data_IF_164110431675
#
_entry.id   IF_164110431675
#
_cell.length_a   1.000
_cell.length_b   1.000
_cell.length_c   1.000
_cell.angle_alpha   90.00
_cell.angle_beta   90.00
_cell.angle_gamma   90.00
#
_symmetry.space_group_name_H-M   'P 1'
#
loop_
_entity.id
_entity.type
_entity.pdbx_description
1 polymer ?
#
# COMPACT_ATOMS: atom_id res chain seq x y z
N UNK A 1 21.24 -7.73 4.10
CA UNK A 1 20.25 -7.02 3.94
C UNK A 1 20.25 -6.33 2.52
N UNK A 2 20.81 -5.36 2.20
CA UNK A 2 21.47 -4.78 0.92
C UNK A 2 21.49 -5.51 -0.06
N UNK A 3 22.13 -6.65 -0.19
CA UNK A 3 22.15 -7.45 -1.71
C UNK A 3 20.94 -8.11 -1.91
N UNK A 4 19.98 -8.13 -0.82
CA UNK A 4 18.67 -9.23 -1.15
C UNK A 4 17.85 -7.88 -1.58
N UNK A 5 18.08 -7.16 -1.12
CA UNK A 5 17.04 -5.43 -1.81
C UNK A 5 17.38 -5.20 -2.95
N UNK A 6 18.72 -5.15 -3.46
CA UNK A 6 18.98 -5.19 -5.08
C UNK A 6 18.96 -5.58 -5.75
N UNK A 7 18.79 -6.99 -5.10
CA UNK A 7 18.46 -8.23 -6.42
C UNK A 7 16.87 -8.29 -6.22
N UNK A 8 16.28 -7.95 -5.58
CA UNK A 8 14.47 -8.18 -6.03
C UNK A 8 14.63 -6.47 -6.91
N UNK A 9 14.63 -5.51 -6.11
CA UNK A 9 14.56 -4.12 -6.91
C UNK A 9 14.82 -4.52 -8.38
N UNK A 10 16.03 -4.93 -8.51
CA UNK A 10 16.60 -5.69 -9.96
C UNK A 10 15.60 -6.26 -10.71
N UNK A 11 15.32 -7.26 -9.78
CA UNK A 11 14.10 -8.24 -10.42
C UNK A 11 12.76 -7.61 -11.01
N UNK A 12 12.40 -6.53 -9.89
CA UNK A 12 11.18 -5.25 -10.99
C UNK A 12 11.41 -5.28 -11.97
N UNK A 13 12.51 -4.72 -12.48
CA UNK A 13 12.56 -3.81 -13.32
C UNK A 13 13.06 -4.98 -14.56
N UNK A 14 13.77 -5.79 -14.33
CA UNK A 14 14.14 -6.91 -15.18
C UNK A 14 13.02 -7.47 -15.63
N UNK A 15 11.60 -8.08 -15.07
CA UNK A 15 10.59 -8.59 -15.07
C UNK A 15 9.58 -7.38 -16.23
N UNK A 16 9.66 -5.99 -16.46
CA UNK A 16 8.75 -5.60 -16.81
C UNK A 16 7.66 -4.64 -15.60
N UNK A 17 7.56 -5.67 -14.61
CA UNK A 17 6.07 -5.48 -13.80
C UNK A 17 5.91 -3.80 -12.94
N UNK A 18 7.38 -3.78 -12.94
CA UNK A 18 7.69 -2.63 -12.02
C UNK A 18 7.57 -0.83 -13.02
N UNK A 19 7.78 -1.23 -14.72
CA UNK A 19 7.48 -0.24 -15.24
C UNK A 19 5.99 -0.27 -15.16
N UNK A 20 4.97 -1.28 -15.41
CA UNK A 20 3.81 -1.44 -15.59
C UNK A 20 3.28 -0.88 -14.55
N UNK A 21 3.59 -1.06 -13.47
CA UNK A 21 2.47 -0.48 -12.10
C UNK A 21 3.33 0.72 -12.13
N UNK A 22 4.25 1.71 -12.41
CA UNK A 22 4.40 3.02 -12.15
C UNK A 22 3.82 3.03 -13.24
N UNK A 23 3.83 3.29 -14.64
CA UNK A 23 3.43 3.86 -15.47
C UNK A 23 1.50 3.86 -15.45
N UNK A 24 1.28 2.49 -14.88
CA UNK A 24 -0.58 2.60 -14.91
C UNK A 24 -0.57 3.76 -13.56
N UNK A 25 0.35 3.90 -12.63
CA UNK A 25 -0.39 4.74 -11.67
C UNK A 25 -0.49 6.46 -11.88
N UNK A 26 1.11 6.30 -12.84
CA UNK A 26 1.30 7.92 -13.37
C UNK A 26 0.04 8.31 -14.27
N UNK A 27 -0.21 7.69 -15.11
CA UNK A 27 -0.91 7.62 -16.06
C UNK A 27 -2.61 7.98 -15.17
N UNK A 28 -3.10 7.41 -14.32
CA UNK A 28 -4.29 7.15 -13.62
C UNK A 28 -4.17 8.59 -13.07
N UNK A 29 -2.94 8.83 -12.34
CA UNK A 29 -2.69 9.87 -11.45
C UNK A 29 -2.98 11.43 -13.03
N UNK A 30 -2.25 11.16 -13.49
CA UNK A 30 -2.67 12.33 -14.49
C UNK A 30 -4.10 12.23 -15.14
N UNK A 31 -4.61 11.32 -15.38
CA UNK A 31 -5.88 11.69 -15.69
C UNK A 31 -7.14 12.14 -14.83
N UNK A 32 -6.86 11.79 -13.55
CA UNK A 32 -7.44 12.33 -12.29
C UNK A 32 -7.31 13.85 -12.41
N UNK A 33 -5.64 14.23 -12.15
CA UNK A 33 -5.31 15.47 -12.22
C UNK A 33 -5.97 16.73 -13.21
N UNK A 34 -6.37 15.73 -14.36
CA UNK A 34 -6.72 16.85 -15.68
C UNK A 34 -7.86 17.42 -15.03
N UNK A 35 -8.74 16.37 -14.60
CA UNK A 35 -10.01 16.35 -14.30
C UNK A 35 -10.55 16.70 -13.37
N UNK A 36 -9.88 16.79 -11.85
CA UNK A 36 -10.36 17.58 -11.05
C UNK A 36 -9.45 18.71 -10.81
N UNK A 37 -8.16 18.97 -11.36
CA UNK A 37 -7.36 20.04 -10.84
C UNK A 37 -7.43 21.26 -12.09
N UNK A 38 -7.30 20.43 -13.58
CA UNK A 38 -7.22 21.54 -14.58
C UNK A 38 -8.05 21.46 -14.71
N UNK A 39 -9.35 20.73 -14.97
CA UNK A 39 -10.76 21.44 -15.82
C UNK A 39 -11.62 21.69 -14.69
N UNK A 40 -11.46 20.86 -13.71
CA UNK A 40 -12.25 21.36 -12.58
C UNK A 40 -11.94 22.70 -11.20
N UNK A 41 -10.92 22.94 -11.57
CA UNK A 41 -10.18 24.36 -11.04
C UNK A 41 -10.03 23.64 -9.42
N UNK A 42 -10.33 23.09 -9.21
CA UNK A 42 -10.12 22.26 -7.66
C UNK A 42 -8.62 22.60 -7.34
N UNK A 43 -8.69 23.74 -5.84
CA UNK A 43 -6.85 23.80 -5.49
C UNK A 43 -6.11 22.94 -4.85
N UNK A 44 -6.84 21.64 -4.25
CA UNK A 44 -6.55 20.59 -2.90
C UNK A 44 -6.24 19.39 -4.34
N UNK A 45 -5.29 18.98 -4.33
CA UNK A 45 -4.73 17.89 -4.94
C UNK A 45 -5.06 16.60 -4.05
N UNK A 46 -5.56 16.54 -2.75
CA UNK A 46 -6.32 15.79 -2.06
C UNK A 46 -7.62 14.88 -2.86
N UNK A 47 -8.32 15.28 -3.68
CA UNK A 47 -9.23 15.30 -4.57
C UNK A 47 -8.91 14.01 -5.27
N UNK A 48 -7.45 14.26 -5.89
CA UNK A 48 -6.85 13.54 -6.47
C UNK A 48 -6.85 12.09 -6.04
N UNK A 49 -5.63 12.26 -4.87
CA UNK A 49 -5.62 11.27 -4.20
C UNK A 49 -7.16 10.16 -3.77
N UNK A 50 -7.92 10.78 -3.20
CA UNK A 50 -9.34 10.12 -2.93
C UNK A 50 -9.56 9.65 -4.08
N UNK A 51 -9.61 10.09 -5.54
CA UNK A 51 -10.17 9.04 -6.64
C UNK A 51 -9.15 7.89 -6.69
N UNK A 52 -7.97 8.30 -5.94
CA UNK A 52 -6.73 7.03 -6.36
C UNK A 52 -6.69 6.02 -5.20
N UNK A 53 -7.40 5.90 -4.67
CA UNK A 53 -7.37 4.98 -3.31
C UNK A 53 -7.94 3.65 -4.23
N UNK A 54 -8.92 3.72 -4.60
CA UNK A 54 -9.31 2.46 -5.41
C UNK A 54 -8.80 1.72 -6.67
N UNK A 55 -7.87 2.81 -6.88
CA UNK A 55 -7.06 2.00 -8.05
C UNK A 55 -5.31 1.62 -7.55
N UNK A 56 -5.28 2.47 -6.34
CA UNK A 56 -4.34 2.15 -5.63
C UNK A 56 -4.32 0.13 -5.14
N UNK A 57 -5.81 -0.07 -4.60
CA UNK A 57 -6.39 -1.39 -4.49
C UNK A 57 -6.24 -2.33 -5.60
N UNK A 58 -6.34 -2.02 -7.11
CA UNK A 58 -6.24 -2.63 -7.90
C UNK A 58 -4.60 -3.08 -8.04
N UNK A 59 -3.95 -1.64 -8.13
CA UNK A 59 -2.23 -1.92 -8.69
C UNK A 59 -1.10 -2.44 -7.67
N UNK A 60 -1.61 -2.49 -5.95
CA UNK A 60 -0.81 -3.29 -5.13
C UNK A 60 -0.51 -5.05 -5.58
N UNK A 61 -1.76 -5.44 -5.74
CA UNK A 61 -1.97 -7.24 -5.62
C UNK A 61 -0.97 -7.39 -6.96
N UNK A 62 -1.09 -6.81 -7.91
CA UNK A 62 -0.04 -7.00 -8.84
C UNK A 62 1.40 -6.53 -8.35
N UNK A 63 2.04 -5.68 -7.86
CA UNK A 63 3.04 -5.66 -7.30
C UNK A 63 3.63 -6.82 -6.29
N UNK A 64 2.61 -7.01 -5.29
CA UNK A 64 3.24 -8.06 -4.50
C UNK A 64 2.94 -9.39 -4.57
N UNK A 65 2.13 -9.79 -5.96
CA UNK A 65 1.85 -11.47 -6.09
C UNK A 65 3.10 -12.03 -6.07
N UNK A 66 4.08 -11.76 -6.57
CA UNK A 66 5.10 -12.13 -6.94
C UNK A 66 6.27 -12.48 -5.84
N UNK A 67 6.13 -11.69 -4.93
CA UNK A 67 7.35 -11.79 -3.93
C UNK A 67 7.92 -12.74 -2.96
N UNK A 68 7.00 -13.31 -2.69
CA UNK A 68 7.01 -14.60 -2.05
C UNK A 68 6.64 -15.83 -2.63
N UNK A 69 5.22 -16.27 -3.63
CA UNK A 69 4.37 -17.24 -4.49
C UNK A 69 5.81 -17.57 -5.32
N UNK A 70 6.41 -16.93 -6.31
CA UNK A 70 7.48 -17.28 -7.31
C UNK A 70 8.59 -17.84 -6.51
N UNK A 71 8.91 -17.95 -5.32
CA UNK A 71 9.95 -18.17 -5.01
C UNK A 71 9.74 -19.44 -4.43
N UNK A 72 8.91 -19.82 -3.93
CA UNK A 72 7.90 -21.42 -3.56
C UNK A 72 7.52 -21.83 -4.56
N UNK A 73 6.84 -21.42 -5.60
CA UNK A 73 6.55 -22.36 -7.01
C UNK A 73 8.12 -22.84 -7.04
N UNK A 74 8.90 -21.96 -7.33
CA UNK A 74 10.14 -22.52 -8.01
C UNK A 74 11.53 -23.43 -6.84
N UNK A 75 10.56 -23.58 -5.65
CA UNK A 75 11.24 -24.17 -4.28
C UNK A 75 12.74 -23.63 -4.50
N UNK A 76 13.08 -22.29 -4.41
CA UNK A 76 13.98 -21.06 -4.47
C UNK A 76 14.01 -20.71 -2.73
N UNK A 77 12.68 -21.13 -1.93
CA UNK A 77 12.88 -20.30 -0.61
C UNK A 77 13.58 -21.42 0.07
N UNK A 78 13.71 -22.75 -0.64
CA UNK A 78 14.88 -23.40 0.22
C UNK A 78 16.24 -23.26 0.44
N UNK A 79 16.78 -22.48 -0.54
CA UNK A 79 17.90 -22.08 -0.82
C UNK A 79 18.25 -20.56 0.15
N UNK A 80 17.24 -19.73 0.49
CA UNK A 80 16.78 -18.53 1.19
C UNK A 80 16.89 -18.70 2.88
N UNK A 81 16.34 -19.88 2.65
CA UNK A 81 16.02 -20.78 4.29
C UNK A 81 17.66 -21.29 4.84
N UNK A 82 18.62 -22.15 3.64
CA UNK A 82 19.76 -22.29 4.11
C UNK A 82 20.51 -21.32 4.04
N UNK A 83 20.68 -20.04 3.75
CA UNK A 83 21.33 -18.82 3.19
C UNK A 83 21.95 -18.45 5.06
N UNK A 84 22.75 -17.82 5.23
CA UNK A 84 23.75 -17.55 6.77
C UNK A 84 22.93 -15.73 6.85
N UNK A 85 21.66 -15.90 6.17
CA UNK A 85 21.17 -14.31 6.60
C UNK A 85 19.79 -14.68 7.08
N UNK A 86 19.59 -13.41 8.24
CA UNK A 86 18.54 -13.73 9.45
C UNK A 86 17.29 -13.77 8.38
N UNK A 87 16.30 -14.37 8.70
CA UNK A 87 14.70 -14.03 8.00
C UNK A 87 14.16 -12.97 7.70
N UNK A 88 14.11 -12.14 8.96
CA UNK A 88 14.03 -10.72 8.90
C UNK A 88 14.40 -9.98 8.36
N UNK A 89 15.97 -9.88 7.78
CA UNK A 89 16.60 -9.53 6.64
C UNK A 89 16.57 -9.56 5.29
N UNK A 90 15.70 -10.58 5.07
CA UNK A 90 15.18 -11.17 4.11
C UNK A 90 13.98 -10.69 3.82
N UNK A 91 13.30 -10.82 4.80
CA UNK A 91 11.60 -10.23 4.59
C UNK A 91 11.69 -8.61 4.34
N UNK A 92 12.24 -7.84 5.25
CA UNK A 92 12.73 -6.73 5.09
C UNK A 92 13.50 -5.79 3.60
N UNK A 93 14.22 -6.64 2.97
CA UNK A 93 15.07 -6.66 2.13
C UNK A 93 14.25 -6.29 0.78
N UNK A 94 13.33 -7.23 0.95
CA UNK A 94 11.91 -7.41 0.28
C UNK A 94 10.66 -6.17 -0.11
N UNK A 95 10.67 -6.04 1.54
CA UNK A 95 9.87 -4.80 1.99
C UNK A 95 10.47 -3.76 0.99
N UNK A 96 11.12 -3.45 1.50
CA UNK A 96 12.00 -1.87 1.12
C UNK A 96 12.15 -2.00 -0.63
N UNK A 97 11.93 -3.07 -1.29
CA UNK A 97 12.24 -3.28 -2.79
C UNK A 97 10.90 -2.95 -3.62
N UNK A 98 10.15 -2.99 -3.10
CA UNK A 98 8.51 -3.10 -3.24
C UNK A 98 8.03 -1.54 -3.34
N UNK A 99 8.60 -0.84 -1.84
CA UNK A 99 8.52 0.29 -1.41
C UNK A 99 8.88 1.08 -2.02
N UNK A 100 10.52 0.76 -2.78
CA UNK A 100 10.99 1.94 -3.67
C UNK A 100 10.33 1.62 -4.97
N UNK A 101 9.82 0.80 -5.57
CA UNK A 101 9.28 0.79 -6.70
C UNK A 101 8.00 1.74 -6.07
N UNK A 102 7.16 1.70 -5.52
CA UNK A 102 5.66 2.77 -4.69
C UNK A 102 6.33 3.76 -4.93
N UNK A 103 7.27 4.63 -4.34
CA UNK A 103 8.14 5.44 -3.67
C UNK A 103 7.92 6.51 -5.43
N UNK A 104 8.53 5.32 -6.44
CA UNK A 104 8.67 6.28 -7.36
C UNK A 104 7.37 7.37 -8.20
N UNK A 105 6.08 6.67 -7.99
CA UNK A 105 5.42 6.96 -8.65
C UNK A 105 4.89 8.57 -7.57
N UNK A 106 5.24 7.80 -6.61
CA UNK A 106 4.70 8.93 -5.53
C UNK A 106 5.84 10.37 -5.16
N UNK A 107 6.81 10.07 -5.93
CA UNK A 107 8.00 11.64 -6.17
C UNK A 107 7.16 11.98 -7.55
N UNK A 108 6.70 11.36 -8.36
CA UNK A 108 5.96 12.40 -9.31
C UNK A 108 4.77 13.06 -9.04
N UNK A 109 4.31 12.18 -8.16
CA UNK A 109 3.12 13.23 -7.46
C UNK A 109 3.10 13.96 -6.81
N UNK A 110 4.67 14.29 -6.28
CA UNK A 110 5.01 15.48 -5.59
C UNK A 110 4.75 17.03 -6.32
N UNK A 111 5.15 16.98 -7.50
CA UNK A 111 4.88 17.78 -8.75
C UNK A 111 4.05 17.79 -8.81
N UNK A 112 2.62 17.59 -8.97
CA UNK A 112 1.27 17.63 -9.08
C UNK A 112 0.77 19.35 -8.53
N UNK A 113 0.86 19.28 -6.73
CA UNK A 113 0.80 20.69 -6.00
C UNK A 113 1.47 21.68 -6.68
N UNK A 114 2.60 21.69 -6.85
CA UNK A 114 3.56 22.75 -7.37
C UNK A 114 2.71 23.00 -8.75
N UNK A 115 2.24 22.40 -9.97
CA UNK A 115 1.88 22.55 -10.74
C UNK A 115 0.48 23.24 -10.56
N UNK A 116 0.13 23.27 -9.62
CA UNK A 116 -1.35 23.96 -8.98
C UNK A 116 -0.69 24.86 -8.18
N UNK A 117 0.13 25.11 -7.59
CA UNK A 117 0.85 26.51 -7.43
C UNK A 117 0.75 27.21 -8.24
N UNK A 118 1.58 27.16 -9.45
CA UNK A 118 2.16 27.91 -10.40
C UNK A 118 0.52 28.26 -11.34
N UNK A 119 -0.18 27.65 -11.45
CA UNK A 119 -1.22 28.15 -11.85
C UNK A 119 -2.41 29.15 -11.21
N UNK A 120 -2.47 28.96 -9.91
CA UNK A 120 -2.98 29.57 -9.43
C UNK A 120 -2.78 28.84 -7.66
N UNK A 121 -4.15 28.97 -6.55
CA UNK A 121 -3.66 29.07 -5.34
C UNK A 121 -3.82 27.40 -4.66
N UNK A 122 -2.92 27.46 -4.21
CA UNK A 122 -2.47 25.97 -3.54
C UNK A 122 -2.12 26.16 -2.06
N UNK A 123 -2.77 24.82 -1.75
CA UNK A 123 -2.51 24.46 0.15
C UNK A 123 -1.44 23.29 -0.23
N UNK A 124 -0.21 23.68 -0.31
CA UNK A 124 1.41 22.95 -0.58
C UNK A 124 1.42 22.37 0.84
N UNK A 125 1.45 22.45 2.18
CA UNK A 125 1.29 21.94 3.26
C UNK A 125 0.47 20.72 3.31
N UNK A 126 -0.83 20.81 3.60
CA UNK A 126 -2.19 20.14 2.99
C UNK A 126 -1.98 18.83 2.27
N UNK A 127 -1.57 19.57 1.14
CA UNK A 127 -0.98 18.62 -0.21
C UNK A 127 -0.23 17.68 -0.10
N UNK A 128 0.73 18.04 0.49
CA UNK A 128 2.25 17.04 0.74
C UNK A 128 1.90 16.19 2.06
N UNK A 129 0.93 16.08 2.93
CA UNK A 129 0.53 15.61 4.07
C UNK A 129 -0.45 14.72 3.50
N UNK A 130 -1.04 14.90 2.75
CA UNK A 130 -1.87 13.86 2.13
C UNK A 130 -1.01 12.69 1.19
N UNK A 131 -0.44 13.17 0.57
CA UNK A 131 0.56 12.25 -0.50
C UNK A 131 0.90 11.75 0.51
N UNK A 132 1.89 12.14 1.78
CA UNK A 132 2.61 10.91 2.92
C UNK A 132 1.44 9.83 3.44
N UNK A 133 0.49 10.49 3.48
CA UNK A 133 -0.85 9.85 4.05
C UNK A 133 -1.01 8.54 3.26
N UNK A 134 -0.80 9.14 2.03
CA UNK A 134 -1.13 8.03 0.74
C UNK A 134 -0.22 6.99 0.78
N UNK A 135 1.07 7.35 0.87
CA UNK A 135 2.56 6.48 0.80
C UNK A 135 2.07 5.70 1.56
N UNK A 136 1.79 6.12 3.20
CA UNK A 136 1.72 5.28 3.91
C UNK A 136 0.42 4.25 4.18
N UNK A 137 -0.69 4.35 3.70
CA UNK A 137 -1.71 4.13 3.37
C UNK A 137 -1.36 2.31 2.06
N UNK A 138 -0.55 2.91 0.96
CA UNK A 138 0.05 1.86 0.23
C UNK A 138 1.11 1.32 0.74
N UNK A 139 1.55 1.65 2.22
CA UNK A 139 2.75 0.79 2.35
C UNK A 139 1.59 -0.14 3.35
N UNK A 140 1.15 -0.25 3.98
CA UNK A 140 0.02 -0.90 4.80
C UNK A 140 -0.36 -2.62 3.62
N UNK A 141 -0.85 -1.86 2.29
CA UNK A 141 -1.47 -2.64 1.42
C UNK A 141 -0.11 -4.02 0.63
N UNK A 142 1.18 -2.94 0.70
CA UNK A 142 2.10 -3.77 0.53
C UNK A 142 2.68 -4.67 1.52
N UNK A 143 2.51 -4.43 2.46
CA UNK A 143 2.65 -5.65 3.92
C UNK A 143 1.70 -6.30 3.96
N UNK A 144 0.05 -6.20 4.03
CA UNK A 144 -0.98 -7.32 3.67
C UNK A 144 -0.53 -8.22 2.20
N UNK A 145 -0.44 -7.27 1.33
CA UNK A 145 -0.18 -8.72 0.08
C UNK A 145 1.22 -9.38 0.11
N UNK A 146 2.60 -9.04 0.61
CA UNK A 146 3.22 -9.33 1.41
C UNK A 146 2.97 -11.07 1.85
N UNK A 147 2.32 -10.64 3.21
CA UNK A 147 1.45 -11.56 4.22
C UNK A 147 0.95 -12.46 2.81
N UNK A 148 0.00 -12.42 1.93
CA UNK A 148 -0.89 -13.21 1.48
C UNK A 148 -0.15 -13.61 0.32
N UNK A 149 0.79 -13.09 -0.18
CA UNK A 149 2.22 -13.93 -1.12
C UNK A 149 3.02 -14.57 -0.10
N UNK A 150 2.87 -15.04 1.17
CA UNK A 150 3.87 -15.84 2.03
C UNK A 150 2.88 -16.95 2.20
N UNK A 151 1.14 -16.81 1.75
CA UNK A 151 0.85 -18.39 2.38
C UNK A 151 0.21 -19.12 0.95
N UNK A 152 0.66 -18.64 -0.17
CA UNK A 152 0.25 -19.05 -1.80
C UNK A 152 1.35 -19.53 -2.29
N UNK A 153 1.40 -20.62 -3.33
CA UNK A 153 2.21 -21.28 -4.45
C UNK A 153 1.86 -19.91 -5.71
N UNK A 154 0.62 -20.14 -5.85
CA UNK A 154 0.45 -19.53 -7.02
C UNK A 154 0.49 -17.70 -6.95
N UNK A 155 0.81 -17.36 -8.56
CA UNK A 155 0.61 -15.85 -7.94
C UNK A 155 -0.72 -14.98 -8.36
N UNK A 156 -1.68 -15.83 -9.02
CA UNK A 156 -2.70 -15.41 -9.32
C UNK A 156 -3.61 -15.52 -7.75
N UNK A 157 -3.73 -16.71 -7.48
CA UNK A 157 -4.64 -17.06 -6.15
C UNK A 157 -4.00 -15.59 -4.90
N UNK A 158 -2.32 -15.42 -4.88
CA UNK A 158 -1.93 -14.12 -4.45
C UNK A 158 -2.04 -12.99 -4.75
N UNK A 159 -2.90 -12.47 -5.71
CA UNK A 159 -2.99 -11.25 -6.15
C UNK A 159 -4.79 -11.30 -6.10
N UNK A 160 -5.04 -12.11 -6.19
CA UNK A 160 -6.99 -12.46 -5.84
C UNK A 160 -7.21 -12.16 -4.32
N UNK A 161 -6.39 -12.65 -3.94
CA UNK A 161 -6.43 -12.78 -2.01
C UNK A 161 -5.83 -11.93 -1.48
N UNK A 162 -5.08 -10.89 -2.18
CA UNK A 162 -4.87 -9.42 -1.83
C UNK A 162 -5.27 -8.57 -2.06
N UNK A 163 -6.49 -8.89 -3.11
CA UNK A 163 -7.01 -8.29 -3.85
C UNK A 163 -8.53 -7.93 -2.75
N UNK A 164 -9.03 -9.10 -2.50
CA UNK A 164 -10.30 -9.53 -2.11
C UNK A 164 -9.90 -8.87 -0.44
N UNK A 165 -8.36 -9.36 0.29
CA UNK A 165 -8.48 -8.48 1.71
C UNK A 165 -9.01 -7.13 1.78
N UNK A 166 -7.82 -6.64 0.97
CA UNK A 166 -7.76 -5.10 0.78
C UNK A 166 -9.11 -4.15 0.54
N UNK A 167 -9.41 -5.31 -0.45
CA UNK A 167 -11.37 -4.86 -1.01
C UNK A 167 -12.01 -4.99 0.16
N UNK A 168 -12.19 -5.83 1.40
CA UNK A 168 -12.83 -5.63 2.56
C UNK A 168 -12.38 -4.91 3.28
N UNK A 169 -11.41 -4.38 3.75
CA UNK A 169 -11.08 -3.32 4.13
C UNK A 169 -11.24 -1.60 3.63
N UNK A 170 -11.24 -1.90 2.57
CA UNK A 170 -11.57 -0.65 1.83
C UNK A 170 -13.25 -0.30 2.09
N UNK A 171 -13.88 -1.39 1.85
CA UNK A 171 -15.58 -1.07 1.98
C UNK A 171 -15.95 -1.32 3.55
N UNK A 172 -14.93 -1.72 4.50
CA UNK A 172 -15.71 -1.65 5.56
C UNK A 172 -16.01 -0.41 6.57
N UNK A 173 -15.60 0.87 6.59
CA UNK A 173 -16.95 1.96 6.45
C UNK A 173 -17.95 1.57 6.41
N UNK A 174 -18.30 1.46 4.76
CA UNK A 174 -19.52 1.39 4.39
C UNK A 174 -20.77 0.28 5.08
N UNK A 175 -19.79 -0.98 4.83
CA UNK A 175 -20.26 -2.16 5.91
C UNK A 175 -20.52 -1.94 7.06
N UNK A 176 -19.66 -1.30 7.97
CA UNK A 176 -19.83 -1.09 9.76
C UNK A 176 -20.80 -0.14 9.71
N UNK A 177 -21.36 1.15 8.94
CA UNK A 177 -22.69 1.73 8.82
C UNK A 177 -23.88 0.96 8.69
N UNK A 178 -23.91 -0.32 7.88
CA UNK A 178 -25.51 -1.22 7.92
C UNK A 178 -25.72 -1.96 8.65
N UNK A 179 -24.31 -2.61 9.63
CA UNK A 179 -24.78 -2.95 10.72
C UNK A 179 -25.71 -2.47 12.01
N UNK A 180 -26.61 -3.77 12.63
CA UNK A 180 -27.57 -3.39 13.52
C UNK A 180 -26.66 -2.95 14.96
N UNK A 181 -27.50 -1.94 15.88
CA UNK A 181 -26.66 -1.72 16.44
C UNK A 181 -26.37 -2.35 18.11
N UNK A 182 -26.61 -3.24 18.01
CA UNK A 182 -26.36 -4.43 18.70
C UNK A 182 -25.05 -4.97 18.83
N UNK A 183 -24.58 -4.59 17.62
CA UNK A 183 -23.09 -5.29 17.07
C UNK A 183 -22.48 -4.15 17.22
N UNK A 184 -23.07 -2.99 17.19
CA UNK A 184 -21.58 -1.69 17.18
C UNK A 184 -21.70 -1.25 18.35
N UNK A 185 -23.02 -1.15 19.68
CA UNK A 185 -22.45 -0.54 20.55
C UNK A 185 -21.26 -0.93 21.31
N UNK A 186 -20.49 -2.04 21.15
CA UNK A 186 -19.39 -2.58 21.92
C UNK A 186 -17.73 -1.43 22.19
N UNK A 187 -17.57 -1.66 22.78
CA UNK A 187 -15.73 -0.70 22.69
C UNK A 187 -15.32 -0.72 21.37
N UNK A 188 -15.18 -1.97 21.20
CA UNK A 188 -14.29 -2.67 20.28
C UNK A 188 -14.67 -1.82 18.83
N UNK A 189 -16.11 -1.67 18.67
CA UNK A 189 -16.51 -0.66 17.11
C UNK A 189 -16.88 0.91 16.98
N UNK A 190 -15.99 1.46 18.47
CA UNK A 190 -16.43 2.87 18.69
C UNK A 190 -14.90 2.95 18.10
N UNK A 191 -14.02 2.43 18.28
CA UNK A 191 -12.82 2.39 18.06
C UNK A 191 -12.56 2.32 16.49
N UNK A 192 -13.23 1.44 16.05
CA UNK A 192 -12.98 0.99 14.50
C UNK A 192 -13.17 1.90 13.36
N UNK A 193 -14.59 2.66 13.71
CA UNK A 193 -14.80 3.40 12.66
C UNK A 193 -13.76 4.99 12.50
N UNK A 194 -13.08 4.95 13.85
CA UNK A 194 -12.40 6.10 13.19
C UNK A 194 -10.75 5.81 12.76
N UNK A 195 -9.94 4.45 13.10
CA UNK A 195 -9.29 3.81 13.21
C UNK A 195 -9.25 2.93 11.99
N UNK A 196 -10.13 2.88 10.79
CA UNK A 196 -10.24 2.15 9.56
C UNK A 196 -8.65 2.66 8.65
N UNK A 197 -8.18 1.76 7.68
CA UNK A 197 -7.44 2.60 6.91
C UNK A 197 -7.64 3.54 6.24
N UNK A 198 -9.06 3.24 5.52
CA UNK A 198 -9.90 4.67 4.95
C UNK A 198 -9.97 5.33 5.86
N UNK A 199 -10.41 5.81 6.70
CA UNK A 199 -10.78 6.93 7.79
C UNK A 199 -9.67 7.66 8.04
N UNK A 200 -8.31 7.23 8.10
CA UNK A 200 -7.49 7.69 8.61
C UNK A 200 -6.94 8.57 7.41
N UNK A 201 -7.23 8.02 6.28
CA UNK A 201 -6.71 8.40 4.48
C UNK A 201 -8.32 9.92 4.77
N UNK A 202 -9.21 9.63 5.02
CA UNK A 202 -10.10 10.26 4.82
C UNK A 202 -9.90 11.59 5.81
N UNK A 203 -9.47 11.31 7.22
CA UNK A 203 -8.51 13.10 7.91
C UNK A 203 -7.90 13.55 7.12
N UNK A 204 -6.95 13.07 6.25
CA UNK A 204 -5.95 13.88 5.05
C UNK A 204 -6.44 15.02 3.86
N UNK A 205 -7.45 13.54 3.13
CA UNK A 205 -8.04 14.06 2.52
C UNK A 205 -9.48 15.03 2.24
N UNK A 206 -10.55 14.32 3.51
CA UNK A 206 -11.50 15.44 3.40
C UNK A 206 -11.78 16.64 4.18
N UNK A 207 -10.81 16.14 5.96
CA UNK A 207 -10.91 16.92 6.85
C UNK A 207 -9.48 18.17 6.67
N UNK A 208 -8.59 17.41 6.22
CA UNK A 208 -6.91 18.39 5.66
C UNK A 208 -6.21 18.39 7.29
N UNK A 209 -6.84 17.68 8.00
CA UNK A 209 -6.03 17.41 9.51
C UNK A 209 -4.66 16.24 9.46
N UNK A 210 -3.87 16.89 9.85
CA UNK A 210 -2.59 15.98 10.46
C UNK A 210 -2.68 15.04 11.88
N UNK A 211 -3.60 13.81 11.37
CA UNK A 211 -3.67 12.69 12.08
C UNK A 211 -2.19 11.88 12.49
N UNK A 212 -1.53 12.27 13.44
CA UNK A 212 -0.60 11.67 13.99
C UNK A 212 -1.34 10.26 14.42
N UNK A 213 -2.41 10.26 15.14
CA UNK A 213 -2.51 8.92 15.69
C UNK A 213 -2.87 8.12 14.31
N UNK A 214 -3.71 8.39 13.55
CA UNK A 214 -3.75 7.40 11.84
C UNK A 214 -2.23 6.95 11.61
N UNK A 215 -1.24 7.75 11.56
CA UNK A 215 -0.13 7.51 11.27
C UNK A 215 0.77 6.99 11.54
N UNK A 216 0.61 6.56 12.94
CA UNK A 216 1.18 5.47 14.04
C UNK A 216 0.42 4.31 14.11
N UNK A 217 -1.13 4.25 13.94
CA UNK A 217 -1.93 2.98 13.26
C UNK A 217 -1.43 2.19 11.69
N UNK A 218 -1.06 3.16 10.83
CA UNK A 218 -0.82 2.49 9.80
C UNK A 218 0.62 2.49 9.87
N UNK A 219 1.86 2.78 10.54
CA UNK A 219 2.98 2.28 11.35
C UNK A 219 3.06 0.38 12.13
N UNK A 220 1.20 0.56 13.02
CA UNK A 220 1.43 -0.80 13.76
C UNK A 220 0.96 -1.96 12.75
N UNK A 221 0.20 -1.92 11.83
CA UNK A 221 -0.26 -2.04 10.79
C UNK A 221 0.72 -2.71 9.89
N UNK A 222 2.29 -2.08 9.32
CA UNK A 222 3.15 -2.46 9.06
C UNK A 222 3.47 -3.51 9.38
N UNK A 223 3.97 -3.30 10.53
CA UNK A 223 4.74 -4.03 11.64
C UNK A 223 4.37 -5.40 11.97
N UNK A 224 2.88 -5.50 11.80
CA UNK A 224 2.15 -6.60 12.32
C UNK A 224 2.26 -7.44 11.57
N UNK A 225 1.49 -7.49 10.03
CA UNK A 225 1.98 -7.63 8.88
C UNK A 225 3.11 -8.08 8.19
N UNK A 226 4.00 -7.71 8.59
CA UNK A 226 5.64 -8.23 8.56
C UNK A 226 6.07 -9.13 8.97
N UNK A 227 4.98 -8.84 10.65
CA UNK A 227 5.64 -10.10 11.79
C UNK A 227 5.37 -11.28 11.48
N UNK A 228 3.40 -11.13 11.20
CA UNK A 228 3.19 -12.50 10.53
C UNK A 228 3.77 -13.47 9.29
N UNK A 229 3.96 -11.99 8.60
CA UNK A 229 4.91 -12.70 6.73
C UNK A 229 6.56 -13.48 7.58
N UNK A 230 6.89 -12.70 8.66
CA UNK A 230 7.96 -13.53 9.14
C UNK A 230 7.75 -15.17 9.94
N UNK A 231 6.70 -15.10 10.57
CA UNK A 231 5.94 -15.95 11.82
C UNK A 231 5.45 -17.30 10.11
N UNK A 232 4.73 -16.78 9.51
CA UNK A 232 4.62 -17.63 7.87
C UNK A 232 5.78 -18.50 6.83
N UNK A 233 6.49 -17.72 6.96
CA UNK A 233 7.97 -18.12 6.73
C UNK A 233 8.97 -18.83 7.19
N UNK A 234 8.97 -19.16 8.64
CA UNK A 234 9.76 -19.42 9.94
C UNK A 234 8.83 -20.86 10.10
N UNK A 235 7.29 -20.82 9.95
CA UNK A 235 6.87 -22.01 9.92
C UNK A 235 7.44 -23.65 9.12
N UNK A 236 7.26 -22.78 7.92
CA UNK A 236 7.92 -23.90 6.83
C UNK A 236 9.37 -24.20 6.86
N UNK A 237 10.60 -23.92 7.91
CA UNK A 237 11.09 -24.33 8.07
C UNK A 237 11.47 -25.42 8.76
N UNK A 238 10.48 -25.28 9.98
CA UNK A 238 9.82 -26.51 11.04
C UNK A 238 9.66 -27.79 10.35
N UNK A 239 8.78 -27.42 9.01
CA UNK A 239 8.28 -28.52 8.59
C UNK A 239 8.40 -29.29 7.26
#
# INVERSE_FOLDING_TARGET
MKAVYKRELKSYFDSMIGYIFIAFLVAMNGIYFLYYNMLGGYPYYSYVLGAMEFIILMAIPVLTMKCLSDERRSKTDQLLLTSPVSLPKIILGKYLAMETVFAIPMAIFCLCPLIIKANGTAYLREDFASIFAFFMMGSVFIAIGMFISSLTESQIISAVGTFGIVLVIYLWPGISSMLPSFLTDNFITDLLPNYTVTGVMDSFTSYHLFDIGGLVFYISLIFLFLFFTIQSVQKRRWS
#
